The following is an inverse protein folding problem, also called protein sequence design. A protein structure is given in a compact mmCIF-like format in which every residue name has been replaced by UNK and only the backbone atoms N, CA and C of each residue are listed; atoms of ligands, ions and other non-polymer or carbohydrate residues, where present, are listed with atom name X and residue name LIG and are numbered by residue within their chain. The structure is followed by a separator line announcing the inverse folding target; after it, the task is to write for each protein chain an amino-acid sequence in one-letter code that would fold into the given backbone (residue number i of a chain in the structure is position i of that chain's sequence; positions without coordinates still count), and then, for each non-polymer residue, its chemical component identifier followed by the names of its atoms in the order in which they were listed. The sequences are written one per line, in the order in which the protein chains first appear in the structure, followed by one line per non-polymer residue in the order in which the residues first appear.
data_IF_193478995380
#
_entry.id   IF_193478995380
#
_cell.length_a   1.000
_cell.length_b   1.000
_cell.length_c   1.000
_cell.angle_alpha   90.00
_cell.angle_beta   90.00
_cell.angle_gamma   90.00
#
_symmetry.space_group_name_H-M   'P 1'
#
loop_
_entity.id
_entity.type
_entity.pdbx_description
1 polymer ?
#
# COMPACT_ATOMS: atom_id res chain seq x y z
N UNK A 1 -12.12 -9.45 40.67
CA UNK A 1 -11.11 -9.08 39.66
C UNK A 1 -11.28 -7.49 39.84
N UNK A 2 -10.27 -6.60 39.84
CA UNK A 2 -10.22 -5.41 39.76
C UNK A 2 -9.24 -4.77 38.95
N UNK A 3 -9.76 -3.41 38.37
CA UNK A 3 -9.09 -2.79 37.23
C UNK A 3 -7.70 -2.24 37.74
N UNK A 4 -6.93 -2.12 36.35
CA UNK A 4 -5.99 -1.33 36.77
C UNK A 4 -5.59 -0.66 35.06
N UNK A 5 -5.03 0.54 34.90
CA UNK A 5 -5.08 1.53 33.80
C UNK A 5 -5.66 2.28 33.40
N UNK A 6 -5.85 3.25 31.91
CA UNK A 6 -6.60 4.61 32.16
C UNK A 6 -8.05 4.18 32.15
N UNK A 7 -8.71 3.12 31.04
CA UNK A 7 -9.98 3.43 31.01
C UNK A 7 -10.50 2.55 32.20
N UNK A 8 -11.70 4.06 33.10
CA UNK A 8 -12.20 3.35 34.11
C UNK A 8 -13.34 2.51 33.69
N UNK A 9 -13.26 1.24 35.15
CA UNK A 9 -14.43 0.19 35.10
C UNK A 9 -15.38 0.67 36.37
N UNK A 10 -16.37 1.32 36.41
CA UNK A 10 -17.22 2.07 37.43
C UNK A 10 -17.92 0.81 38.17
N UNK A 11 -17.88 -0.22 37.23
CA UNK A 11 -18.41 -1.25 38.81
C UNK A 11 -17.30 -2.25 38.72
N UNK A 12 -16.09 -1.86 38.79
CA UNK A 12 -15.22 -2.53 39.37
C UNK A 12 -15.15 -2.49 41.21
N UNK A 13 -14.61 -3.51 42.10
CA UNK A 13 -14.65 -4.83 41.62
C UNK A 13 -15.16 -5.90 41.44
N UNK A 14 -15.37 -6.22 40.66
CA UNK A 14 -15.96 -7.66 40.03
C UNK A 14 -15.10 -8.79 41.15
N UNK A 15 -16.63 -9.00 41.87
CA UNK A 15 -16.14 -10.54 42.68
C UNK A 15 -17.83 -11.65 42.57
N UNK A 16 -16.92 -12.65 41.95
CA UNK A 16 -17.11 -13.66 42.17
C UNK A 16 -17.22 -14.82 43.03
N UNK A 17 -18.18 -15.41 43.82
CA UNK A 17 -17.76 -16.70 44.75
C UNK A 17 -18.38 -17.78 44.18
N UNK A 18 -17.11 -18.40 44.54
CA UNK A 18 -17.17 -19.64 43.61
C UNK A 18 -17.79 -21.21 45.33
N UNK A 19 -18.59 -21.53 44.78
CA UNK A 19 -19.45 -22.50 45.53
C UNK A 19 -18.55 -24.50 45.29
N UNK A 20 -18.08 -24.05 44.24
CA UNK A 20 -18.04 -25.54 44.06
C UNK A 20 -16.70 -26.00 44.52
N UNK A 21 -16.72 -26.45 45.33
CA UNK A 21 -15.71 -27.64 46.37
C UNK A 21 -15.20 -28.56 45.80
N UNK A 22 -14.17 -29.02 45.55
CA UNK A 22 -13.48 -30.71 45.67
C UNK A 22 -12.99 -31.13 44.19
N UNK A 23 -12.98 -29.91 43.14
CA UNK A 23 -12.10 -30.03 41.84
C UNK A 23 -10.90 -29.50 41.75
N UNK A 24 -9.49 -29.95 41.34
CA UNK A 24 -8.51 -30.15 40.98
C UNK A 24 -8.21 -28.71 40.07
N UNK A 25 -9.27 -28.88 39.06
CA UNK A 25 -9.43 -27.51 37.84
C UNK A 25 -10.46 -27.51 37.94
N UNK A 26 -10.74 -25.75 37.81
CA UNK A 26 -12.36 -25.55 37.19
C UNK A 26 -11.76 -24.23 35.98
N UNK A 27 -12.53 -24.62 34.99
CA UNK A 27 -12.79 -23.42 33.42
C UNK A 27 -13.68 -22.87 33.79
N UNK A 28 -13.85 -21.47 34.64
CA UNK A 28 -14.89 -20.42 34.69
C UNK A 28 -15.25 -19.15 33.21
N UNK A 29 -16.06 -19.70 32.71
CA UNK A 29 -16.11 -18.04 31.98
C UNK A 29 -17.12 -17.10 32.61
N UNK A 30 -15.97 -16.34 33.07
CA UNK A 30 -16.38 -14.96 33.95
C UNK A 30 -17.57 -14.04 33.02
N UNK A 31 -17.50 -13.36 31.65
CA UNK A 31 -18.48 -13.35 30.76
C UNK A 31 -19.83 -13.44 31.32
N UNK A 32 -20.01 -14.62 31.67
CA UNK A 32 -21.73 -14.59 31.96
C UNK A 32 -21.58 -14.14 33.65
N UNK A 33 -20.56 -13.86 33.85
CA UNK A 33 -21.14 -12.73 35.46
C UNK A 33 -20.85 -11.36 35.03
N UNK A 34 -19.99 -11.02 34.34
CA UNK A 34 -19.31 -9.41 34.75
C UNK A 34 -19.35 -8.91 33.68
N UNK A 35 -19.37 -7.72 33.46
CA UNK A 35 -19.29 -7.00 31.93
C UNK A 35 -18.01 -6.44 31.85
N UNK A 36 -17.19 -6.64 31.76
CA UNK A 36 -15.72 -6.14 31.44
C UNK A 36 -15.88 -5.17 30.06
N UNK A 37 -15.11 -3.73 30.47
CA UNK A 37 -15.03 -2.59 29.89
C UNK A 37 -13.83 -2.80 28.73
N UNK A 38 -14.52 -2.90 27.27
CA UNK A 38 -13.43 -2.96 26.42
C UNK A 38 -11.87 -1.87 26.77
N UNK A 39 -11.06 -2.32 26.27
CA UNK A 39 -9.46 -1.22 26.63
C UNK A 39 -8.89 -1.18 28.08
N UNK A 40 -9.59 -2.36 28.67
CA UNK A 40 -9.49 -1.89 30.23
C UNK A 40 -8.11 -2.66 31.13
N UNK A 41 -7.50 -2.60 31.58
CA UNK A 41 -6.72 -3.47 32.36
C UNK A 41 -7.13 -3.72 33.53
N UNK A 42 -7.03 -5.21 33.75
CA UNK A 42 -7.45 -5.82 35.17
C UNK A 42 -6.55 -6.67 35.99
N UNK A 43 -6.67 -6.68 36.99
CA UNK A 43 -6.27 -7.27 37.81
C UNK A 43 -6.80 -8.44 38.43
N UNK A 44 -6.44 -9.76 38.41
CA UNK A 44 -7.13 -11.07 39.09
C UNK A 44 -6.70 -11.63 40.12
N UNK A 45 -7.61 -11.40 41.33
CA UNK A 45 -6.90 -12.38 42.36
C UNK A 45 -8.04 -13.42 42.65
N UNK A 46 -7.55 -14.49 43.42
CA UNK A 46 -8.19 -15.92 44.08
C UNK A 46 -8.05 -15.76 45.58
N UNK A 47 -9.11 -16.18 46.50
CA UNK A 47 -8.49 -16.52 47.98
C UNK A 47 -9.43 -17.45 48.05
N UNK A 48 -9.14 -18.40 49.17
CA UNK A 48 -9.64 -19.54 49.82
C UNK A 48 -10.45 -19.70 50.93
N UNK A 49 -11.08 -20.13 51.14
CA UNK A 49 -11.05 -20.68 52.87
C UNK A 49 -11.50 -22.40 52.46
N UNK A 50 -10.97 -22.96 53.91
CA UNK A 50 -11.21 -24.34 54.00
C UNK A 50 -12.45 -24.28 55.12
N UNK A 51 -12.89 -25.60 54.84
CA UNK A 51 -14.25 -25.93 55.46
C UNK A 51 -14.19 -25.57 57.72
N UNK A 52 -13.09 -25.62 57.77
CA UNK A 52 -12.54 -24.71 59.24
C UNK A 52 -12.56 -23.61 59.45
N UNK A 53 -12.17 -22.57 58.30
CA UNK A 53 -12.12 -21.24 58.28
C UNK A 53 -11.13 -20.80 58.12
N UNK A 54 -9.93 -21.75 57.59
CA UNK A 54 -8.66 -21.17 57.60
C UNK A 54 -8.29 -20.69 55.94
N UNK A 55 -8.05 -19.36 56.01
CA UNK A 55 -7.50 -18.46 54.75
C UNK A 55 -6.43 -18.70 54.21
N UNK A 56 -6.54 -19.12 52.52
CA UNK A 56 -5.57 -18.91 51.49
C UNK A 56 -4.56 -18.06 51.40
N UNK A 57 -3.63 -18.16 51.41
CA UNK A 57 -2.80 -16.80 50.66
C UNK A 57 -3.62 -16.64 49.69
N UNK A 58 -3.68 -15.02 48.85
CA UNK A 58 -3.77 -14.58 47.82
C UNK A 58 -3.32 -14.56 46.82
N UNK A 59 -3.86 -15.64 45.64
CA UNK A 59 -2.41 -15.12 44.73
C UNK A 59 -3.50 -14.47 43.95
N UNK A 60 -2.40 -13.71 42.94
CA UNK A 60 -3.02 -12.90 41.88
C UNK A 60 -2.10 -12.80 40.25
N UNK A 61 -2.98 -12.13 39.54
CA UNK A 61 -2.54 -12.23 37.96
C UNK A 61 -2.88 -10.46 38.10
N UNK A 62 -1.99 -10.32 37.56
CA UNK A 62 -1.58 -8.31 37.32
C UNK A 62 -1.53 -8.61 35.67
N UNK A 63 -1.89 -7.33 35.14
CA UNK A 63 -2.19 -6.47 33.71
C UNK A 63 -2.57 -7.71 32.95
N UNK A 64 -3.71 -7.91 33.35
CA UNK A 64 -4.42 -8.64 32.16
C UNK A 64 -5.35 -7.53 31.38
N UNK A 65 -4.87 -7.52 29.96
CA UNK A 65 -5.44 -6.80 29.38
C UNK A 65 -6.99 -7.23 28.81
N UNK A 66 -8.09 -6.40 28.44
CA UNK A 66 -9.33 -6.60 28.08
C UNK A 66 -9.86 -6.37 26.87
N UNK A 67 -9.52 -6.31 25.57
CA UNK A 67 -9.87 -5.51 24.46
C UNK A 67 -10.38 -6.69 23.48
N UNK A 68 -11.69 -5.80 23.19
CA UNK A 68 -12.91 -6.61 22.09
C UNK A 68 -12.88 -6.28 21.02
N UNK A 69 -12.06 -4.75 20.87
CA UNK A 69 -11.99 -4.01 19.82
C UNK A 69 -11.50 -4.52 18.24
N UNK A 70 -11.44 -5.36 17.08
CA UNK A 70 -10.74 -5.38 15.75
C UNK A 70 -9.69 -4.09 15.59
N UNK A 71 -8.57 -4.51 15.06
CA UNK A 71 -7.98 -3.71 14.56
C UNK A 71 -8.42 -3.20 13.20
N UNK A 72 -7.88 -1.81 12.96
CA UNK A 72 -8.66 -1.19 11.82
C UNK A 72 -7.00 -1.22 10.99
N UNK A 73 -7.38 -1.51 9.92
CA UNK A 73 -6.43 -1.54 8.27
C UNK A 73 -6.85 -0.51 7.07
N UNK A 74 -5.88 0.28 7.23
CA UNK A 74 -6.34 1.17 6.00
C UNK A 74 -5.16 0.87 4.80
N UNK A 75 -5.68 0.63 4.03
CA UNK A 75 -4.86 1.28 2.41
C UNK A 75 -4.51 2.42 1.96
N UNK A 76 -3.56 2.89 1.91
CA UNK A 76 -3.68 4.31 1.35
C UNK A 76 -2.92 4.20 -0.27
N UNK A 77 -2.07 2.86 -0.77
CA UNK A 77 -1.40 2.93 -1.77
C UNK A 77 -1.03 1.19 -1.73
N UNK A 78 -1.28 0.69 -3.50
CA UNK A 78 -2.31 1.11 -4.27
C UNK A 78 -3.62 1.50 -3.85
N UNK A 79 -4.46 2.38 -4.87
CA UNK A 79 -5.59 2.21 -4.24
C UNK A 79 -6.75 1.41 -5.86
N UNK A 80 -7.66 1.25 -5.61
CA UNK A 80 -8.37 1.02 -6.41
C UNK A 80 -8.45 1.56 -8.37
N UNK A 81 -8.22 0.51 -9.31
CA UNK A 81 -7.36 0.67 -10.52
C UNK A 81 -5.84 1.11 -10.60
N UNK A 82 -5.21 1.48 -9.94
CA UNK A 82 -4.14 1.45 -9.91
C UNK A 82 -3.30 1.19 -11.01
N UNK A 83 -2.01 2.00 -11.55
CA UNK A 83 -1.03 0.89 -12.00
C UNK A 83 0.23 1.12 -11.20
N UNK A 84 1.29 -0.14 -11.34
CA UNK A 84 2.46 -0.22 -9.92
C UNK A 84 3.58 -0.68 -11.30
N UNK A 85 4.93 -0.09 -10.50
CA UNK A 85 5.66 -0.79 -11.56
C UNK A 85 7.33 -1.28 -10.92
N UNK A 86 6.38 -1.24 -9.20
CA UNK A 86 6.61 -2.14 -8.45
C UNK A 86 5.93 -2.94 -6.89
N UNK A 87 6.23 -3.63 -6.23
CA UNK A 87 5.05 -4.23 -5.03
C UNK A 87 5.10 -3.10 -3.65
N UNK A 88 5.40 -1.92 -4.03
CA UNK A 88 5.47 -0.95 -2.76
C UNK A 88 3.98 -0.79 -2.12
N UNK A 89 3.91 -0.92 -1.06
CA UNK A 89 2.26 -0.42 -0.53
C UNK A 89 2.11 0.63 0.70
N UNK A 90 1.47 1.69 1.08
CA UNK A 90 1.15 2.40 1.52
C UNK A 90 -0.02 1.67 2.92
N UNK A 91 0.05 1.72 4.01
CA UNK A 91 -0.77 1.20 5.03
C UNK A 91 -0.76 2.16 6.74
N UNK A 92 -2.13 1.57 7.17
CA UNK A 92 -2.11 2.69 8.45
C UNK A 92 -2.53 1.35 9.30
N UNK A 93 -2.14 0.90 10.96
CA UNK A 93 -2.90 0.40 11.27
C UNK A 93 -3.17 1.03 12.08
N UNK A 94 -4.60 0.95 13.31
CA UNK A 94 -5.02 1.41 14.27
C UNK A 94 -4.38 0.90 15.53
N UNK A 95 -3.73 -0.33 15.15
CA UNK A 95 -3.02 -0.98 16.54
C UNK A 95 -2.50 -1.72 16.32
N UNK A 96 -1.41 -2.29 17.53
CA UNK A 96 -0.14 -3.30 16.56
C UNK A 96 -0.98 -4.66 16.68
N UNK A 97 -0.48 -5.11 15.71
CA UNK A 97 -0.68 -6.83 15.46
C UNK A 97 0.23 -8.06 15.89
N UNK A 98 -0.32 -9.06 15.50
CA UNK A 98 0.58 -10.46 16.51
C UNK A 98 0.54 -10.75 14.90
N UNK A 99 -0.30 -10.53 14.53
CA UNK A 99 0.31 -11.15 12.95
C UNK A 99 -1.06 -10.43 11.74
N UNK A 100 -0.29 -10.24 10.85
CA UNK A 100 -1.04 -9.47 9.65
C UNK A 100 -0.45 -10.21 8.22
N UNK A 101 -0.94 -10.49 7.10
CA UNK A 101 -0.68 -10.53 6.00
C UNK A 101 -1.22 -9.59 4.90
N UNK A 102 -0.72 -9.74 3.49
CA UNK A 102 -0.95 -9.12 2.02
C UNK A 102 -1.22 -10.07 1.24
N UNK A 103 -2.19 -10.65 1.31
CA UNK A 103 -2.68 -11.28 -0.19
C UNK A 103 -2.63 -10.77 -1.68
N UNK A 104 -2.06 -11.28 -2.40
CA UNK A 104 -1.71 -10.93 -4.27
C UNK A 104 -2.37 -11.34 -4.80
N UNK A 105 -3.48 -11.63 -5.39
CA UNK A 105 -4.35 -12.86 -6.23
C UNK A 105 -5.07 -12.06 -7.31
N UNK A 106 -4.15 -13.05 -8.62
CA UNK A 106 -4.18 -12.61 -9.75
C UNK A 106 -5.55 -12.70 -10.54
N UNK A 107 -6.15 -11.70 -10.82
CA UNK A 107 -7.62 -11.74 -11.76
C UNK A 107 -8.10 -11.03 -12.82
N UNK A 108 -6.84 -10.68 -13.58
CA UNK A 108 -7.18 -10.49 -14.92
C UNK A 108 -5.49 -10.36 -15.50
N UNK A 109 -5.53 -10.20 -17.23
CA UNK A 109 -3.97 -9.86 -17.54
C UNK A 109 -3.57 -11.07 -17.99
N UNK A 110 -1.70 -10.87 -17.80
CA UNK A 110 -1.01 -11.65 -18.12
C UNK A 110 -0.86 -12.98 -16.73
N UNK A 111 -0.86 -13.97 -17.24
CA UNK A 111 -0.89 -15.50 -16.10
C UNK A 111 0.44 -15.30 -15.77
N UNK A 112 -0.24 -15.13 -14.15
CA UNK A 112 0.77 -15.40 -13.45
C UNK A 112 0.32 -16.78 -12.16
N UNK A 113 1.83 -17.70 -12.34
CA UNK A 113 1.31 -19.54 -12.01
C UNK A 113 1.82 -18.85 -10.88
N UNK A 114 2.12 -18.18 -9.97
CA UNK A 114 2.38 -18.00 -8.98
C UNK A 114 1.45 -17.48 -8.03
N UNK A 115 0.61 -17.05 -8.67
CA UNK A 115 -0.96 -15.95 -8.03
C UNK A 115 -2.06 -17.59 -7.17
N UNK A 116 -1.94 -17.36 -6.00
CA UNK A 116 -2.02 -15.82 -5.03
C UNK A 116 -0.73 -15.62 -4.28
N UNK A 117 -0.35 -14.79 -4.19
CA UNK A 117 0.83 -14.66 -3.14
C UNK A 117 0.97 -13.84 -1.92
N UNK A 118 0.70 -14.87 -1.03
CA UNK A 118 0.97 -14.87 0.43
C UNK A 118 2.10 -13.89 0.97
N UNK A 119 1.68 -12.84 1.77
CA UNK A 119 2.97 -11.80 2.11
C UNK A 119 2.37 -11.60 3.79
N UNK A 120 3.53 -12.74 4.44
CA UNK A 120 3.38 -12.14 6.23
C UNK A 120 4.05 -10.70 6.59
N UNK A 121 3.27 -10.31 7.23
CA UNK A 121 3.47 -8.95 7.45
C UNK A 121 5.17 -9.81 9.05
N UNK A 122 5.84 -8.79 8.99
CA UNK A 122 6.98 -8.98 9.78
C UNK A 122 7.67 -7.91 10.99
N UNK A 123 7.95 -8.11 12.09
CA UNK A 123 8.86 -6.59 12.72
C UNK A 123 7.79 -5.45 12.74
N UNK A 124 8.61 -4.07 12.38
CA UNK A 124 7.80 -3.00 12.20
C UNK A 124 6.53 -2.83 11.31
N UNK A 125 6.47 -3.73 10.45
CA UNK A 125 5.51 -4.10 9.38
C UNK A 125 4.03 -3.76 10.20
N UNK A 126 3.71 -4.87 11.37
CA UNK A 126 3.21 -4.71 12.20
C UNK A 126 2.26 -3.91 13.24
N UNK A 127 3.03 -2.83 13.54
CA UNK A 127 3.13 -1.61 14.87
C UNK A 127 1.96 -0.71 13.79
N UNK A 128 1.28 0.39 14.50
CA UNK A 128 0.68 1.12 14.39
C UNK A 128 0.65 2.64 13.88
N UNK A 129 1.72 2.32 13.63
CA UNK A 129 2.35 3.70 12.72
C UNK A 129 2.02 3.20 11.02
N UNK A 130 1.98 4.48 10.51
CA UNK A 130 1.42 4.50 9.30
C UNK A 130 2.99 4.40 8.34
N UNK A 131 2.63 3.49 7.66
CA UNK A 131 3.67 2.84 6.26
C UNK A 131 3.36 3.20 5.37
N UNK A 132 4.46 4.00 4.68
CA UNK A 132 4.59 5.06 3.71
C UNK A 132 5.35 4.67 2.33
N UNK A 133 4.93 3.83 1.08
CA UNK A 133 5.85 3.24 -0.27
C UNK A 133 6.77 2.56 0.38
N UNK A 134 6.38 1.47 1.43
CA UNK A 134 7.44 0.68 1.86
C UNK A 134 7.20 -0.74 0.64
N UNK A 135 8.60 -1.29 0.71
CA UNK A 135 9.02 -2.30 0.07
C UNK A 135 8.90 -3.20 1.52
N UNK A 136 8.14 -4.74 1.40
CA UNK A 136 7.72 -5.39 2.80
C UNK A 136 9.00 -6.58 2.63
N UNK A 137 9.37 -6.85 3.58
CA UNK A 137 10.53 -7.92 3.76
C UNK A 137 10.52 -8.96 2.91
N UNK A 138 9.14 -9.63 2.86
CA UNK A 138 8.58 -10.79 2.28
C UNK A 138 7.93 -10.29 0.88
N UNK A 139 8.39 -9.10 -0.15
CA UNK A 139 8.42 -8.65 -1.12
C UNK A 139 7.62 -9.95 -2.24
N UNK A 140 6.56 -10.09 -2.81
CA UNK A 140 6.04 -11.23 -4.14
C UNK A 140 6.66 -10.66 -5.42
N UNK A 141 6.63 -12.07 -5.75
CA UNK A 141 6.95 -11.77 -7.46
C UNK A 141 6.28 -11.59 -8.15
N UNK A 142 5.49 -10.64 -8.50
CA UNK A 142 4.87 -10.35 -9.44
C UNK A 142 4.77 -10.46 -11.14
N UNK A 143 3.84 -10.51 -11.81
CA UNK A 143 4.51 -10.84 -13.33
C UNK A 143 3.44 -9.64 -13.91
N UNK A 144 4.66 -9.21 -14.99
CA UNK A 144 4.54 -8.11 -15.54
C UNK A 144 3.06 -8.21 -16.48
N UNK A 145 2.22 -6.86 -16.87
CA UNK A 145 1.08 -7.03 -17.18
C UNK A 145 0.19 -7.58 -16.59
N UNK A 146 0.23 -8.49 -15.06
CA UNK A 146 -1.21 -8.91 -14.68
C UNK A 146 -1.69 -8.44 -13.67
N UNK A 147 -2.71 -8.04 -13.52
CA UNK A 147 -3.89 -7.30 -12.58
C UNK A 147 -4.00 -8.18 -11.35
N UNK A 148 -3.76 -7.02 -10.24
CA UNK A 148 -4.44 -7.97 -9.10
C UNK A 148 -5.43 -7.60 -7.92
N UNK A 149 -6.03 -8.29 -7.49
CA UNK A 149 -6.84 -7.94 -6.11
C UNK A 149 -5.66 -7.89 -4.62
N UNK A 150 -5.60 -6.57 -4.39
CA UNK A 150 -4.99 -6.82 -2.94
C UNK A 150 -6.11 -6.87 -1.89
N UNK A 151 -5.61 -7.78 -0.92
CA UNK A 151 -5.91 -8.23 0.82
C UNK A 151 -5.18 -7.79 1.30
N UNK A 152 -5.75 -6.77 2.47
CA UNK A 152 -4.87 -6.41 3.60
C UNK A 152 -5.55 -6.60 4.97
N UNK A 153 -5.36 -7.86 5.78
CA UNK A 153 -5.59 -8.15 7.63
C UNK A 153 -5.21 -8.53 7.94
N UNK A 154 -5.49 -8.82 9.22
CA UNK A 154 -4.52 -8.74 10.87
C UNK A 154 -5.37 -9.23 11.93
N UNK A 155 -4.78 -9.33 13.12
CA UNK A 155 -5.14 -9.81 14.33
C UNK A 155 -4.51 -9.17 15.18
N UNK A 156 -4.69 -8.91 16.38
CA UNK A 156 -3.96 -8.03 17.70
C UNK A 156 -3.71 -9.41 18.27
N UNK A 157 -3.16 -8.55 19.78
CA UNK A 157 -2.41 -9.42 20.50
C UNK A 157 -3.40 -9.67 21.56
N UNK A 158 -4.96 -9.70 21.33
CA UNK A 158 -5.75 -10.58 22.68
C UNK A 158 -6.49 -11.14 21.35
N UNK A 159 -6.58 -11.48 19.56
CA UNK A 159 -7.00 -12.49 18.78
C UNK A 159 -8.21 -11.90 18.40
N UNK A 160 -8.56 -10.64 18.34
CA UNK A 160 -9.75 -10.23 17.49
C UNK A 160 -9.05 -9.77 15.99
N UNK A 161 -9.58 -10.46 15.08
CA UNK A 161 -9.88 -10.35 13.96
C UNK A 161 -10.30 -8.98 12.71
N UNK A 162 -9.34 -7.98 12.07
CA UNK A 162 -9.65 -7.28 11.15
C UNK A 162 -10.57 -7.40 10.35
N UNK A 163 -11.31 -6.67 10.25
CA UNK A 163 -12.27 -6.61 8.63
C UNK A 163 -11.08 -6.37 7.72
N UNK A 164 -11.37 -7.30 6.55
CA UNK A 164 -10.15 -7.55 5.27
C UNK A 164 -10.32 -6.61 4.72
N UNK A 165 -9.19 -5.43 4.34
CA UNK A 165 -9.12 -4.32 3.30
C UNK A 165 -9.02 -4.74 1.99
N UNK A 166 -9.51 -4.48 0.86
CA UNK A 166 -9.50 -4.86 -0.49
C UNK A 166 -9.32 -3.80 -1.05
N UNK A 167 -8.29 -3.73 -2.08
CA UNK A 167 -7.98 -3.09 -3.29
C UNK A 167 -8.23 -4.12 -4.65
N UNK A 168 -8.74 -3.38 -5.64
CA UNK A 168 -8.91 -4.28 -6.68
C UNK A 168 -8.50 -3.69 -7.88
N UNK A 169 -8.26 -4.69 -8.97
CA UNK A 169 -7.80 -4.02 -10.82
C UNK A 169 -6.31 -3.43 -10.39
N UNK A 170 -5.53 -3.57 -9.72
CA UNK A 170 -4.27 -2.78 -9.42
C UNK A 170 -3.35 -3.76 -10.92
N UNK A 171 -2.61 -2.69 -11.73
CA UNK A 171 -1.83 -3.21 -12.55
C UNK A 171 -0.42 -3.11 -12.03
N UNK A 172 0.06 -4.68 -12.76
CA UNK A 172 1.79 -4.59 -12.37
C UNK A 172 2.28 -4.64 -13.59
N UNK A 173 2.95 -3.52 -13.90
CA UNK A 173 3.22 -2.77 -14.83
C UNK A 173 4.64 -2.35 -15.25
N UNK A 174 5.73 -3.04 -15.74
CA UNK A 174 7.56 -2.86 -15.20
C UNK A 174 8.21 -2.48 -16.98
N UNK A 175 7.08 -2.13 -17.68
CA UNK A 175 7.98 -2.32 -18.83
C UNK A 175 7.57 -1.10 -19.36
N UNK A 176 9.03 -0.06 -19.79
CA UNK A 176 8.95 0.96 -20.55
C UNK A 176 7.72 1.72 -21.44
N UNK A 177 7.93 2.46 -21.84
CA UNK A 177 6.86 3.07 -22.92
C UNK A 177 7.92 3.27 -23.63
N UNK A 178 7.67 2.79 -25.01
CA UNK A 178 8.98 3.17 -26.71
C UNK A 178 8.49 4.36 -27.20
N UNK A 179 9.55 5.45 -27.68
CA UNK A 179 9.10 6.56 -28.87
C UNK A 179 9.63 5.47 -30.25
N UNK A 180 8.93 5.19 -31.42
CA UNK A 180 9.65 4.77 -32.22
C UNK A 180 9.69 5.52 -33.60
N UNK A 181 9.60 5.18 -34.56
CA UNK A 181 9.36 5.75 -36.31
C UNK A 181 9.49 7.24 -36.14
N UNK A 182 10.55 7.21 -35.06
CA UNK A 182 10.96 9.00 -34.79
C UNK A 182 11.10 9.94 -36.59
N UNK A 183 10.87 11.05 -36.69
CA UNK A 183 10.93 12.29 -37.27
C UNK A 183 10.86 13.50 -36.82
N UNK A 184 12.04 14.47 -37.24
CA UNK A 184 12.85 14.36 -38.11
C UNK A 184 14.51 13.15 -37.74
N UNK A 185 14.78 12.57 -38.65
CA UNK A 185 16.45 11.82 -38.68
C UNK A 185 17.60 12.56 -38.31
N UNK A 186 18.54 11.79 -37.96
CA UNK A 186 19.67 12.41 -37.73
C UNK A 186 20.40 12.96 -38.94
N UNK A 187 20.14 14.06 -38.98
CA UNK A 187 21.03 15.48 -40.29
C UNK A 187 19.89 15.06 -41.64
N UNK A 188 18.91 15.44 -41.25
CA UNK A 188 17.66 15.93 -41.63
C UNK A 188 17.67 17.65 -41.88
N UNK A 189 17.50 18.65 -43.09
CA UNK A 189 17.14 19.76 -42.64
C UNK A 189 15.42 20.37 -43.34
N UNK A 190 15.62 21.05 -42.15
CA UNK A 190 13.57 21.25 -41.55
C UNK A 190 13.46 22.48 -42.52
N UNK A 191 12.57 22.88 -42.77
CA UNK A 191 11.62 24.08 -42.74
C UNK A 191 10.34 24.00 -42.11
N UNK A 192 9.91 23.13 -41.18
CA UNK A 192 8.80 23.25 -40.50
C UNK A 192 9.30 22.53 -39.02
N UNK A 193 8.68 22.27 -38.24
CA UNK A 193 8.52 21.47 -36.76
C UNK A 193 7.78 20.56 -36.73
N UNK A 194 7.14 20.03 -37.39
CA UNK A 194 6.16 18.90 -37.39
C UNK A 194 7.34 17.76 -36.63
N UNK A 195 6.82 16.78 -36.47
CA UNK A 195 7.55 15.24 -35.63
C UNK A 195 6.38 14.35 -36.20
N UNK A 196 7.07 13.08 -36.30
CA UNK A 196 6.40 12.01 -36.63
C UNK A 196 6.61 11.22 -35.45
N UNK A 197 6.09 10.44 -34.58
CA UNK A 197 6.64 9.55 -33.72
C UNK A 197 5.63 8.11 -33.34
N UNK A 198 5.61 6.85 -33.14
CA UNK A 198 5.07 5.87 -32.41
C UNK A 198 5.18 5.72 -31.21
N UNK A 199 3.92 5.32 -30.69
CA UNK A 199 4.15 4.82 -29.12
C UNK A 199 3.98 3.47 -28.75
N UNK A 200 4.38 2.63 -28.44
CA UNK A 200 4.55 1.24 -28.07
C UNK A 200 3.01 0.87 -27.04
N UNK A 201 2.41 2.56 -26.41
CA UNK A 201 0.90 2.23 -25.38
C UNK A 201 1.21 3.35 -24.92
N UNK A 202 -0.07 4.22 -24.31
CA UNK A 202 -0.54 4.93 -23.54
C UNK A 202 0.36 5.52 -22.55
N UNK A 203 0.73 6.85 -22.87
CA UNK A 203 1.50 7.48 -21.48
C UNK A 203 0.94 8.78 -20.75
N UNK A 204 1.17 8.95 -19.50
CA UNK A 204 0.88 9.70 -18.53
C UNK A 204 1.24 10.90 -18.64
N UNK A 205 2.67 10.98 -19.22
CA UNK A 205 3.28 11.77 -19.22
C UNK A 205 4.20 12.42 -20.35
N UNK A 206 4.19 13.31 -21.12
CA UNK A 206 5.15 12.95 -22.96
C UNK A 206 5.91 14.20 -22.70
N UNK A 207 6.91 14.44 -23.23
CA UNK A 207 8.00 16.01 -23.22
C UNK A 207 8.83 15.20 -24.75
N UNK A 208 8.75 16.13 -25.72
CA UNK A 208 9.58 16.38 -27.20
C UNK A 208 10.83 17.51 -26.52
N UNK A 209 12.34 17.83 -26.27
CA UNK A 209 12.92 18.50 -26.27
C UNK A 209 14.37 18.87 -27.48
N UNK A 210 13.94 20.13 -27.61
CA UNK A 210 14.77 20.71 -28.53
C UNK A 210 15.43 21.27 -27.88
N UNK A 211 16.96 20.81 -28.46
CA UNK A 211 18.19 21.54 -27.88
C UNK A 211 19.13 21.90 -28.80
N UNK A 212 19.50 23.26 -28.94
CA UNK A 212 20.89 23.68 -29.59
C UNK A 212 21.79 22.89 -29.77
N UNK A 213 22.68 22.77 -30.37
CA UNK A 213 23.73 22.04 -30.48
C UNK A 213 25.00 22.99 -31.69
N UNK A 214 24.50 23.61 -32.34
CA UNK A 214 25.54 24.56 -33.08
C UNK A 214 24.44 25.31 -34.43
N UNK A 215 25.06 26.02 -35.18
CA UNK A 215 24.48 26.97 -35.73
C UNK A 215 24.25 28.09 -35.16
N UNK A 216 22.94 29.31 -35.78
CA UNK A 216 23.02 30.52 -35.33
C UNK A 216 22.58 30.17 -33.78
N UNK A 217 22.83 31.26 -32.92
CA UNK A 217 22.31 31.17 -31.67
C UNK A 217 20.86 31.24 -31.03
N UNK A 218 20.84 30.38 -29.95
CA UNK A 218 18.89 30.17 -29.91
C UNK A 218 19.30 30.52 -28.03
N UNK A 219 18.54 31.85 -28.18
CA UNK A 219 19.07 32.01 -26.31
C UNK A 219 17.91 31.47 -25.43
N UNK A 220 16.70 30.63 -26.38
CA UNK A 220 15.75 30.28 -25.64
C UNK A 220 15.95 28.91 -25.05
N UNK A 221 16.90 27.99 -26.09
CA UNK A 221 16.87 26.78 -25.84
C UNK A 221 17.36 26.15 -24.92
N UNK A 222 17.27 24.98 -24.03
CA UNK A 222 16.12 24.10 -24.57
C UNK A 222 14.79 24.36 -24.93
N UNK A 223 14.13 24.55 -26.24
CA UNK A 223 12.99 24.02 -25.88
C UNK A 223 12.03 22.99 -25.89
N UNK A 224 11.17 23.10 -24.71
CA UNK A 224 10.20 21.59 -24.23
C UNK A 224 8.73 21.99 -24.19
N UNK A 225 8.54 20.98 -25.70
CA UNK A 225 6.97 21.00 -25.81
C UNK A 225 6.03 19.86 -24.70
N UNK A 226 5.32 19.99 -24.67
CA UNK A 226 4.64 19.05 -23.38
C UNK A 226 3.28 18.33 -24.58
N UNK A 227 3.34 16.97 -24.45
CA UNK A 227 2.61 16.21 -25.45
C UNK A 227 1.27 16.17 -24.49
N UNK A 228 0.09 17.22 -25.23
CA UNK A 228 -1.12 16.62 -24.77
C UNK A 228 -1.92 15.11 -25.15
N UNK A 229 -2.98 15.42 -24.43
CA UNK A 229 -3.81 14.00 -24.31
C UNK A 229 -3.86 13.17 -25.42
N UNK A 230 -3.90 13.49 -26.62
CA UNK A 230 -4.23 13.12 -28.28
C UNK A 230 -3.08 12.85 -28.24
N UNK A 231 -1.47 13.50 -28.20
CA UNK A 231 -0.22 13.33 -28.65
C UNK A 231 0.45 12.38 -27.37
N UNK A 232 -0.43 11.63 -26.52
CA UNK A 232 -0.05 10.94 -25.43
C UNK A 232 -0.62 9.34 -25.65
N UNK A 233 -1.14 8.76 -27.17
CA UNK A 233 -1.75 7.50 -27.17
C UNK A 233 -1.29 7.06 -28.06
N UNK A 234 -1.28 5.24 -27.71
CA UNK A 234 -0.62 4.72 -28.33
C UNK A 234 -0.69 4.34 -29.81
N UNK A 235 0.41 4.34 -30.39
CA UNK A 235 -0.06 4.70 -32.09
C UNK A 235 1.52 5.30 -32.46
N UNK A 236 1.06 5.35 -33.79
CA UNK A 236 1.55 6.37 -34.80
C UNK A 236 1.10 7.71 -34.87
N UNK A 237 1.41 8.88 -34.70
CA UNK A 237 1.24 10.06 -34.52
C UNK A 237 2.65 10.75 -36.21
N UNK A 238 1.81 10.54 -37.03
CA UNK A 238 2.47 11.04 -38.34
C UNK A 238 2.74 12.44 -38.52
N UNK A 239 3.13 13.34 -38.69
CA UNK A 239 3.50 14.90 -39.18
C UNK A 239 2.57 15.91 -38.35
N UNK A 240 2.51 15.63 -36.94
CA UNK A 240 1.74 16.16 -36.30
C UNK A 240 2.36 17.88 -36.10
N UNK A 241 1.73 18.79 -36.10
CA UNK A 241 1.65 19.85 -35.56
C UNK A 241 1.60 19.82 -33.76
N UNK A 242 2.52 19.99 -33.29
CA UNK A 242 2.36 20.00 -31.83
C UNK A 242 1.44 21.17 -31.29
N UNK A 243 0.81 20.82 -30.39
CA UNK A 243 0.12 21.78 -29.49
C UNK A 243 0.59 23.23 -29.34
N UNK A 244 1.85 23.04 -28.92
CA UNK A 244 2.72 24.43 -28.28
C UNK A 244 4.21 23.79 -29.57
N UNK A 245 4.13 24.79 -30.42
CA UNK A 245 5.67 24.73 -31.11
C UNK A 245 6.75 25.02 -30.94
N UNK A 246 7.83 24.99 -30.97
CA UNK A 246 8.79 25.20 -30.57
C UNK A 246 9.54 26.47 -31.45
N UNK A 247 9.97 27.64 -31.12
CA UNK A 247 10.46 28.88 -31.54
C UNK A 247 11.75 28.71 -32.23
N UNK A 248 12.09 27.79 -33.25
CA UNK A 248 13.59 27.82 -33.48
C UNK A 248 14.05 28.73 -34.55
N UNK A 249 15.37 28.60 -34.19
CA UNK A 249 16.08 30.38 -34.98
C UNK A 249 16.59 29.44 -36.72
N UNK A 250 16.34 30.38 -37.72
CA UNK A 250 16.80 29.94 -38.68
C UNK A 250 18.14 29.69 -38.78
N UNK A 251 18.89 28.47 -39.39
CA UNK A 251 20.02 28.40 -39.26
C UNK A 251 21.05 27.61 -37.42
N UNK A 252 19.99 27.60 -37.41
CA UNK A 252 20.16 26.98 -35.88
C UNK A 252 20.22 25.12 -35.96
N UNK A 253 21.10 24.82 -35.65
CA UNK A 253 21.19 23.18 -35.20
C UNK A 253 20.91 22.40 -33.63
N UNK A 254 19.77 21.28 -33.79
CA UNK A 254 18.87 21.04 -32.82
C UNK A 254 19.15 19.59 -33.19
N UNK A 255 19.41 19.30 -31.70
CA UNK A 255 19.42 17.29 -31.45
C UNK A 255 17.72 17.39 -30.59
N UNK A 256 16.79 16.44 -30.92
CA UNK A 256 15.84 16.58 -30.23
C UNK A 256 15.66 15.15 -29.95
N UNK A 257 15.41 15.20 -28.13
CA UNK A 257 14.72 14.05 -27.45
C UNK A 257 13.32 13.83 -27.15
N UNK A 258 12.94 12.85 -27.26
CA UNK A 258 11.74 12.46 -26.61
C UNK A 258 11.29 11.84 -25.50
N UNK A 259 10.77 12.13 -24.62
CA UNK A 259 10.59 11.50 -23.53
C UNK A 259 9.15 10.93 -22.39
N UNK A 260 8.95 10.30 -22.11
CA UNK A 260 7.50 9.91 -21.18
C UNK A 260 7.27 8.96 -19.93
N UNK A 261 6.52 8.94 -19.66
CA UNK A 261 6.60 8.14 -18.44
C UNK A 261 4.68 7.28 -18.44
N UNK A 262 4.30 5.86 -18.49
CA UNK A 262 3.41 5.47 -18.30
C UNK A 262 2.76 5.40 -16.76
N UNK A 263 1.08 5.20 -17.08
CA UNK A 263 0.44 5.11 -15.51
C UNK A 263 1.06 4.14 -14.65
N UNK A 264 1.92 3.14 -14.71
CA UNK A 264 2.93 2.72 -13.50
C UNK A 264 4.06 3.94 -13.00
N UNK A 265 4.66 4.71 -13.90
CA UNK A 265 5.78 5.37 -13.68
C UNK A 265 7.13 4.80 -14.50
N UNK A 266 6.75 3.97 -15.44
CA UNK A 266 7.60 3.86 -16.18
C UNK A 266 8.43 4.82 -17.03
N UNK A 267 9.44 4.92 -17.68
CA UNK A 267 10.39 5.82 -18.07
C UNK A 267 10.72 5.44 -19.76
N UNK A 268 10.41 6.04 -20.82
CA UNK A 268 10.86 6.17 -22.04
C UNK A 268 11.96 6.56 -22.04
#
# INVERSE_FOLDING_TARGET
VNYQGDVFDEKAPHIYECTDTGQTAIDLDLSEYFQFNDGTMYQFSIVGSDLAGNISDTTRLDSIHYDITPPVVTMIFPFDNAAINNPTISYALSEQLLLGEVLWTQVDGAQDTLSPHNVEMVGEELSPEEKIRITMLNEPILTDGSIYSIVVRGRDLEGNDSEPFVVKNVLYDTTPPEFTEIRPESGDALNHQMVTYSLSEDIEKGMIIWRQTGGNNDPDSPHKVILNEDERKIGLHEDIVLNEMPQLIDGGIYSISFTGSDRAGNIA
#
